data_IF_097218388270
#
_entry.id   IF_097218388270
#
_cell.length_a   1.000
_cell.length_b   1.000
_cell.length_c   1.000
_cell.angle_alpha   90.00
_cell.angle_beta   90.00
_cell.angle_gamma   90.00
#
_symmetry.space_group_name_H-M   'P 1'
#
loop_
_entity.id
_entity.type
_entity.pdbx_description
1 polymer ?
#
# COMPACT_ATOMS: atom_id res chain seq x y z
N UNK A 1 25.47 -11.69 -5.74
CA UNK A 1 25.12 -11.24 -4.16
C UNK A 1 24.59 -9.78 -4.36
N UNK A 2 23.41 -9.36 -4.05
CA UNK A 2 22.74 -7.78 -3.69
C UNK A 2 23.27 -7.58 -2.57
N UNK A 3 24.26 -6.51 -2.12
CA UNK A 3 25.08 -6.44 -1.64
C UNK A 3 24.38 -5.80 -0.28
N UNK A 4 24.50 -6.23 0.91
CA UNK A 4 23.51 -6.24 2.35
C UNK A 4 23.51 -4.58 2.37
N UNK A 5 24.28 -4.08 2.17
CA UNK A 5 24.14 -2.36 2.15
C UNK A 5 23.19 -1.70 1.00
N UNK A 6 23.01 -2.52 0.15
CA UNK A 6 21.34 -1.75 -0.83
C UNK A 6 20.59 -2.21 -0.39
N UNK A 7 20.14 -3.89 0.22
CA UNK A 7 19.08 -3.82 0.83
C UNK A 7 18.54 -2.81 2.25
N UNK A 8 19.72 -2.87 3.16
CA UNK A 8 19.79 -1.85 4.30
C UNK A 8 19.23 -0.25 3.53
N UNK A 9 19.75 0.12 2.54
CA UNK A 9 19.29 1.59 2.24
C UNK A 9 18.21 1.62 1.48
N UNK A 10 17.88 0.44 1.27
CA UNK A 10 16.22 0.83 0.68
C UNK A 10 15.41 0.35 1.55
N UNK A 11 15.50 -0.47 2.45
CA UNK A 11 14.89 -0.35 4.28
C UNK A 11 14.87 1.00 4.69
N UNK A 12 15.46 1.92 4.79
CA UNK A 12 15.93 2.76 5.37
C UNK A 12 14.70 4.07 4.70
N UNK A 13 15.52 3.88 3.43
CA UNK A 13 14.72 4.86 2.72
C UNK A 13 12.94 4.56 2.50
N UNK A 14 12.19 3.25 2.69
CA UNK A 14 11.17 3.24 2.73
C UNK A 14 10.99 3.89 4.34
N UNK A 15 11.32 3.65 5.02
CA UNK A 15 10.84 3.82 6.67
C UNK A 15 11.19 5.29 6.84
N UNK A 16 12.02 6.38 6.14
CA UNK A 16 11.83 7.76 6.24
C UNK A 16 10.96 8.15 5.02
N UNK A 17 10.78 7.44 4.05
CA UNK A 17 9.29 8.23 3.52
C UNK A 17 8.29 7.69 3.68
N UNK A 18 7.61 6.35 4.49
CA UNK A 18 6.46 6.61 5.50
C UNK A 18 6.90 7.57 6.84
N UNK A 19 7.97 7.91 7.64
CA UNK A 19 7.70 9.21 8.32
C UNK A 19 7.02 9.83 8.34
N UNK A 20 8.05 10.54 6.90
CA UNK A 20 7.12 11.87 6.05
C UNK A 20 5.76 11.78 5.90
N UNK A 21 5.15 10.13 5.43
CA UNK A 21 3.86 10.83 4.94
C UNK A 21 3.02 11.06 6.58
N UNK A 22 3.33 10.34 7.42
CA UNK A 22 3.13 10.33 8.15
C UNK A 22 2.52 11.89 9.17
N UNK A 23 3.96 12.17 8.95
CA UNK A 23 4.22 13.98 9.07
C UNK A 23 3.27 15.37 8.25
N UNK A 24 3.14 14.54 7.05
CA UNK A 24 2.49 15.50 6.08
C UNK A 24 0.84 14.83 6.25
N UNK A 25 0.45 13.09 7.04
CA UNK A 25 -0.98 13.26 7.55
C UNK A 25 -2.16 13.30 5.91
N UNK A 26 -1.32 12.81 4.95
CA UNK A 26 -1.69 12.48 3.27
C UNK A 26 -1.85 10.84 3.53
N UNK A 27 -3.69 10.62 3.77
CA UNK A 27 -4.21 9.20 4.06
C UNK A 27 -3.97 8.64 2.71
N UNK A 28 -4.18 9.54 0.93
CA UNK A 28 -3.64 8.88 0.10
C UNK A 28 -2.82 8.09 -0.06
N UNK A 29 -1.59 9.07 0.31
CA UNK A 29 0.01 8.20 0.56
C UNK A 29 0.24 7.03 1.08
N UNK A 30 -0.46 7.10 2.54
CA UNK A 30 -0.57 6.75 3.79
C UNK A 30 -1.16 4.98 2.75
N UNK A 31 -2.52 4.59 2.34
CA UNK A 31 -3.06 3.88 1.39
C UNK A 31 -2.28 3.49 0.02
N UNK A 32 -1.54 4.30 -0.59
CA UNK A 32 -1.05 4.01 -1.80
C UNK A 32 0.34 3.05 -0.90
N UNK A 33 1.17 3.59 -0.97
CA UNK A 33 2.23 2.69 0.35
C UNK A 33 1.89 1.43 0.99
N UNK A 34 0.95 1.61 1.28
CA UNK A 34 0.70 0.09 2.09
C UNK A 34 -0.03 -0.66 0.40
N UNK A 35 -0.55 -0.42 -0.23
CA UNK A 35 -0.65 -1.14 -1.22
C UNK A 35 0.11 -1.67 -2.20
N UNK A 36 1.23 -1.27 -2.48
CA UNK A 36 2.65 -1.56 -2.61
C UNK A 36 3.43 -2.40 -1.81
N UNK A 37 3.60 -2.22 -0.72
CA UNK A 37 3.81 -2.67 0.52
C UNK A 37 3.36 -4.29 0.58
N UNK A 38 1.78 -4.34 0.04
CA UNK A 38 1.29 -5.74 0.81
C UNK A 38 1.60 -6.35 -1.14
N UNK A 39 1.63 -5.62 -2.17
CA UNK A 39 1.85 -6.80 -3.33
C UNK A 39 3.24 -6.91 -3.24
N UNK A 40 4.22 -6.35 -2.43
CA UNK A 40 6.00 -7.23 -2.50
C UNK A 40 5.87 -8.19 -1.74
N UNK A 41 4.65 -8.94 -1.16
CA UNK A 41 5.14 -9.82 0.15
C UNK A 41 4.65 -10.81 -0.62
N UNK A 42 4.92 -11.97 -0.21
CA UNK A 42 4.93 -13.53 -0.21
C UNK A 42 3.18 -13.80 -0.36
N UNK A 43 2.98 -14.34 -1.73
CA UNK A 43 1.30 -14.76 -1.83
C UNK A 43 0.68 -15.12 -0.85
N UNK A 44 1.07 -16.18 -0.22
CA UNK A 44 0.54 -16.64 1.49
C UNK A 44 0.12 -15.99 2.53
N UNK A 45 0.95 -14.77 2.36
CA UNK A 45 1.06 -13.54 3.15
C UNK A 45 -0.19 -12.72 2.91
N UNK A 46 -0.25 -12.03 1.22
CA UNK A 46 -1.08 -11.44 0.96
C UNK A 46 -2.50 -12.22 0.55
N UNK A 47 -2.59 -13.23 0.80
CA UNK A 47 -4.00 -13.97 1.02
C UNK A 47 -4.54 -13.93 2.65
N UNK A 48 -4.23 -14.02 3.47
CA UNK A 48 -4.61 -13.69 5.29
C UNK A 48 -5.01 -12.57 5.25
N UNK A 49 -4.94 -11.82 4.27
CA UNK A 49 -5.50 -10.04 4.78
C UNK A 49 -6.30 -9.79 3.77
N UNK A 50 -7.65 -9.21 3.69
CA UNK A 50 -8.40 -8.43 3.34
C UNK A 50 -7.21 -6.96 2.72
N UNK A 51 -7.59 -6.26 1.41
CA UNK A 51 -7.06 -5.27 1.20
C UNK A 51 -7.03 -4.19 2.20
N UNK A 52 -8.27 -4.15 2.69
CA UNK A 52 -9.24 -2.85 3.93
C UNK A 52 -7.95 -3.03 4.71
N UNK A 53 -8.50 -4.28 5.91
CA UNK A 53 -7.95 -4.68 7.05
C UNK A 53 -6.25 -4.64 6.95
N UNK A 54 -5.57 -4.99 5.92
CA UNK A 54 -4.33 -4.57 5.88
C UNK A 54 -3.88 -3.02 5.83
N UNK A 55 -4.73 -2.11 5.24
CA UNK A 55 -4.57 -0.97 4.86
C UNK A 55 -4.43 -0.12 6.44
N UNK A 56 -5.80 -0.71 7.32
CA UNK A 56 -6.35 0.00 8.40
C UNK A 56 -5.34 -0.70 9.74
N UNK A 57 -4.92 -1.55 9.66
CA UNK A 57 -3.63 -2.37 10.30
C UNK A 57 -2.63 -1.46 10.43
N UNK A 58 -2.18 -1.17 9.52
CA UNK A 58 -0.91 -0.68 8.61
C UNK A 58 -0.56 1.39 8.53
N UNK A 59 -1.68 1.50 8.81
CA UNK A 59 -1.58 3.03 8.50
C UNK A 59 -2.60 3.52 9.44
N UNK A 60 -2.68 4.42 9.63
CA UNK A 60 -3.52 5.52 10.82
C UNK A 60 -5.20 5.95 10.12
N UNK A 61 -5.32 5.40 8.40
CA UNK A 61 -6.50 5.73 7.60
C UNK A 61 -7.23 5.11 8.39
N UNK A 62 -8.58 5.91 8.82
CA UNK A 62 -10.06 5.57 9.16
C UNK A 62 -10.77 4.16 8.03
N UNK A 63 -10.94 3.24 8.40
CA UNK A 63 -11.86 2.06 7.26
C UNK A 63 -12.36 3.36 6.35
N UNK A 64 -13.17 3.55 6.39
CA UNK A 64 -14.29 4.55 5.67
C UNK A 64 -13.48 5.17 4.67
N UNK A 65 -12.41 5.69 5.15
CA UNK A 65 -11.67 6.92 4.22
C UNK A 65 -10.83 6.00 3.20
N UNK A 66 -10.30 5.07 3.90
CA UNK A 66 -9.69 3.76 3.49
C UNK A 66 -10.12 3.12 1.88
N UNK A 67 -11.51 2.70 2.00
CA UNK A 67 -12.71 1.81 1.12
C UNK A 67 -12.75 2.73 0.12
N UNK A 68 -12.96 4.01 0.64
CA UNK A 68 -12.99 5.55 -0.40
C UNK A 68 -12.15 5.51 -1.08
N UNK A 69 -10.61 5.73 -1.21
CA UNK A 69 -9.42 5.49 -1.83
C UNK A 69 -9.71 4.39 -2.86
N UNK A 70 -9.71 3.09 -2.17
CA UNK A 70 -9.36 1.61 -2.85
C UNK A 70 -10.64 1.91 -3.67
N UNK A 71 -12.10 1.99 -3.00
CA UNK A 71 -13.00 2.37 -4.53
C UNK A 71 -12.93 3.08 -5.47
N UNK A 72 -12.36 4.26 -5.18
CA UNK A 72 -11.70 4.80 -6.30
C UNK A 72 -10.78 4.60 -7.30
N UNK A 73 -9.62 3.39 -6.39
CA UNK A 73 -8.41 3.44 -7.16
C UNK A 73 -9.28 2.15 -8.11
N UNK A 74 -10.08 1.24 -7.55
CA UNK A 74 -10.79 -0.18 -8.45
C UNK A 74 -11.41 0.38 -9.75
N UNK A 75 -12.27 1.52 -9.59
CA UNK A 75 -13.08 1.89 -10.37
C UNK A 75 -12.49 2.68 -11.61
N UNK A 76 -11.04 3.57 -11.31
CA UNK A 76 -10.48 4.19 -11.90
C UNK A 76 -9.38 2.95 -12.79
N UNK A 77 -9.52 1.57 -12.70
CA UNK A 77 -8.87 0.73 -13.38
C UNK A 77 -7.06 0.39 -12.83
N UNK A 78 -7.01 0.69 -11.44
CA UNK A 78 -5.35 0.83 -11.20
C UNK A 78 -5.32 -0.67 -10.88
N UNK A 79 -6.44 -1.31 -9.76
CA UNK A 79 -6.21 -2.30 -8.69
C UNK A 79 -7.52 -3.95 -9.79
N UNK A 80 -6.42 -4.46 -9.53
CA UNK A 80 -7.28 -5.75 -9.66
C UNK A 80 -8.07 -6.72 -8.06
N UNK A 81 -9.16 -6.69 -8.10
CA UNK A 81 -9.46 -7.18 -6.77
C UNK A 81 -10.33 -8.53 -7.14
N UNK A 82 -10.31 -9.58 -6.14
CA UNK A 82 -11.36 -10.74 -5.75
C UNK A 82 -11.10 -10.87 -4.51
N UNK A 83 -12.45 -11.40 -4.22
CA UNK A 83 -13.23 -11.17 -2.42
C UNK A 83 -12.60 -10.52 -1.65
N UNK A 84 -12.50 -9.01 -1.62
CA UNK A 84 -11.54 -8.04 -0.38
C UNK A 84 -10.08 -8.17 -0.89
N UNK A 85 -9.11 -9.54 -1.44
CA UNK A 85 -8.05 -9.37 -1.85
C UNK A 85 -7.58 -8.81 -2.62
N UNK A 86 -6.69 -7.98 -2.83
CA UNK A 86 -6.12 -7.66 -3.83
C UNK A 86 -5.08 -9.12 -4.44
N UNK A 87 -5.07 -8.69 -6.13
CA UNK A 87 -4.82 -9.87 -6.87
C UNK A 87 -3.30 -9.12 -7.42
N UNK A 88 -3.46 -7.76 -8.22
CA UNK A 88 -2.53 -7.34 -8.68
C UNK A 88 -2.74 -5.79 -8.89
N UNK A 89 -1.72 -4.94 -9.33
CA UNK A 89 -1.93 -3.54 -9.29
C UNK A 89 -2.06 -3.41 -11.05
N UNK A 90 -2.30 -2.65 -11.49
CA UNK A 90 -2.84 -3.25 -13.09
C UNK A 90 -2.33 -1.78 -14.12
N UNK A 91 -1.82 -0.87 -13.09
CA UNK A 91 -1.43 0.35 -13.65
C UNK A 91 -0.45 1.19 -12.54
N UNK A 92 0.17 2.27 -12.64
CA UNK A 92 0.81 2.60 -11.48
C UNK A 92 0.72 3.31 -10.83
N UNK A 93 0.11 3.85 -9.63
CA UNK A 93 -1.26 4.46 -8.59
C UNK A 93 -0.65 6.07 -8.81
N UNK A 94 -1.78 6.88 -9.15
CA UNK A 94 -1.43 8.20 -9.28
C UNK A 94 -0.80 8.44 -8.02
N UNK A 95 -0.22 9.71 -8.28
CA UNK A 95 0.37 10.36 -7.21
C UNK A 95 -0.26 11.29 -6.08
N UNK A 96 -1.29 11.80 -6.19
CA UNK A 96 -2.02 12.56 -6.08
C UNK A 96 -4.06 11.91 -6.51
N UNK A 97 -4.61 11.85 -5.30
CA UNK A 97 -6.29 11.99 -5.48
C UNK A 97 -6.89 12.95 -4.42
#
# INVERSE_FOLDING_TARGET
MKCLLGYMSWKAHHVYKRWLNLCINDAYREVKYSIEWLIQLPEIIRRRFSLISFITYTTRVSRSHALSIVKALKTGGYLEMYDGHIIEILRPLPERY
#
